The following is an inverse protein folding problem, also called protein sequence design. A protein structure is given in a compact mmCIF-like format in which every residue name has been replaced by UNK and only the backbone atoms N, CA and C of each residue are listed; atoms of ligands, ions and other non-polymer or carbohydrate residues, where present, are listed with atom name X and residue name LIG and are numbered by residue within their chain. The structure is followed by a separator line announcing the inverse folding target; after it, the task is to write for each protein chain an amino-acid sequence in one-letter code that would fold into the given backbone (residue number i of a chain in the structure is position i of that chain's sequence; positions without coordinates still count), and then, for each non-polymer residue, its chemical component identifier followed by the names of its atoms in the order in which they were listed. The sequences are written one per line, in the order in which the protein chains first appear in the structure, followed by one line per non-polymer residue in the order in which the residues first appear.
data_IF_389129397039
#
_entry.id   IF_389129397039
#
_cell.length_a   1.000
_cell.length_b   1.000
_cell.length_c   1.000
_cell.angle_alpha   90.00
_cell.angle_beta   90.00
_cell.angle_gamma   90.00
#
_symmetry.space_group_name_H-M   'P 1'
#
loop_
_entity.id
_entity.type
_entity.pdbx_description
1 polymer ?
#
# COMPACT_ATOMS: atom_id res chain seq x y z
N UNK A 1 -71.97 -24.01 36.95
CA UNK A 1 -70.78 -23.95 38.37
C UNK A 1 -69.61 -24.86 37.86
N UNK A 2 -69.16 -24.97 36.51
CA UNK A 2 -67.80 -25.22 36.26
C UNK A 2 -67.20 -23.87 35.05
N UNK A 3 -66.34 -23.25 35.71
CA UNK A 3 -65.29 -22.18 35.11
C UNK A 3 -64.84 -21.19 35.70
N UNK A 4 -63.78 -21.67 37.23
CA UNK A 4 -63.28 -20.94 37.86
C UNK A 4 -61.92 -21.71 37.26
N UNK A 5 -61.86 -22.85 38.06
CA UNK A 5 -60.70 -23.80 37.47
C UNK A 5 -59.71 -23.73 36.82
N UNK A 6 -60.30 -23.76 35.49
CA UNK A 6 -59.55 -23.58 33.39
C UNK A 6 -58.85 -22.32 33.64
N UNK A 7 -59.35 -20.93 34.30
CA UNK A 7 -58.57 -20.09 34.06
C UNK A 7 -57.24 -20.16 35.14
N UNK A 8 -56.84 -20.53 35.62
CA UNK A 8 -55.47 -20.52 36.82
C UNK A 8 -54.98 -21.66 36.20
N UNK A 9 -54.99 -22.87 35.89
CA UNK A 9 -54.32 -23.59 34.88
C UNK A 9 -53.62 -22.93 33.94
N UNK A 10 -54.46 -22.23 33.24
CA UNK A 10 -53.85 -21.82 31.61
C UNK A 10 -52.70 -20.41 31.97
N UNK A 11 -53.20 -19.84 33.02
CA UNK A 11 -51.76 -18.62 33.72
C UNK A 11 -50.68 -19.03 34.37
N UNK A 12 -51.26 -20.51 34.98
CA UNK A 12 -49.35 -21.08 35.43
C UNK A 12 -48.75 -21.88 34.27
N UNK A 13 -49.30 -22.25 33.23
CA UNK A 13 -48.67 -22.46 31.86
C UNK A 13 -48.13 -21.44 31.43
N UNK A 14 -48.93 -20.50 31.15
CA UNK A 14 -47.95 -19.40 30.25
C UNK A 14 -46.88 -18.83 31.12
N UNK A 15 -46.32 -19.02 32.17
CA UNK A 15 -45.65 -18.15 33.02
C UNK A 15 -44.27 -19.18 33.00
N UNK A 16 -44.77 -20.20 32.99
CA UNK A 16 -43.31 -21.21 32.98
C UNK A 16 -42.69 -21.41 32.04
N UNK A 17 -43.38 -21.16 30.87
CA UNK A 17 -42.70 -21.08 29.51
C UNK A 17 -42.05 -19.49 28.92
N UNK A 18 -42.60 -18.72 29.69
CA UNK A 18 -41.78 -16.92 29.71
C UNK A 18 -40.62 -17.39 30.36
N UNK A 19 -40.47 -17.71 31.58
CA UNK A 19 -38.98 -17.59 32.85
C UNK A 19 -38.20 -18.75 31.51
N UNK A 20 -38.49 -20.01 30.78
CA UNK A 20 -37.40 -20.58 29.91
C UNK A 20 -37.38 -19.94 28.91
N UNK A 21 -38.03 -19.14 27.99
CA UNK A 21 -37.47 -18.20 27.26
C UNK A 21 -36.73 -17.15 27.74
N UNK A 22 -36.81 -16.73 28.59
CA UNK A 22 -35.77 -15.44 29.57
C UNK A 22 -34.33 -16.15 29.75
N UNK A 23 -34.58 -17.40 29.60
CA UNK A 23 -33.18 -18.20 30.50
C UNK A 23 -32.18 -18.68 29.10
N UNK A 24 -33.11 -19.12 27.99
CA UNK A 24 -32.50 -19.02 26.66
C UNK A 24 -31.75 -17.63 26.27
N UNK A 25 -32.28 -16.69 26.50
CA UNK A 25 -32.19 -15.59 25.70
C UNK A 25 -30.97 -14.97 26.52
N UNK A 26 -30.87 -15.12 28.12
CA UNK A 26 -29.47 -15.05 28.84
C UNK A 26 -28.13 -15.65 28.82
N UNK A 27 -28.55 -16.93 28.51
CA UNK A 27 -27.31 -17.91 27.85
C UNK A 27 -26.99 -17.49 26.22
N UNK A 28 -27.91 -17.08 25.32
CA UNK A 28 -27.35 -16.73 23.76
C UNK A 28 -26.70 -14.92 24.51
N UNK A 29 -27.23 -14.41 25.18
CA UNK A 29 -26.51 -12.89 25.73
C UNK A 29 -24.64 -13.53 25.97
N UNK A 30 -24.48 -14.41 27.10
CA UNK A 30 -23.41 -15.00 27.47
C UNK A 30 -22.44 -15.09 26.19
N UNK A 31 -22.73 -16.24 25.11
CA UNK A 31 -21.98 -16.37 24.22
C UNK A 31 -21.85 -15.19 23.27
N UNK A 32 -23.03 -14.34 22.84
CA UNK A 32 -22.92 -13.60 22.03
C UNK A 32 -22.40 -11.85 22.80
N UNK A 33 -21.91 -12.16 23.83
CA UNK A 33 -20.96 -11.02 24.49
C UNK A 33 -19.10 -11.57 24.29
N UNK A 34 -19.36 -12.95 24.42
CA UNK A 34 -17.61 -13.98 24.45
C UNK A 34 -17.62 -13.29 23.05
N UNK A 35 -18.33 -13.84 22.14
CA UNK A 35 -17.94 -13.64 20.58
C UNK A 35 -17.69 -12.21 20.40
N UNK A 36 -18.57 -11.19 20.67
CA UNK A 36 -17.94 -10.34 20.36
C UNK A 36 -16.52 -9.46 21.18
N UNK A 37 -16.30 -9.87 22.37
CA UNK A 37 -14.78 -9.66 22.86
C UNK A 37 -13.83 -10.05 22.26
N UNK A 38 -14.31 -11.41 21.49
CA UNK A 38 -12.93 -12.19 20.68
C UNK A 38 -13.21 -11.66 19.61
N UNK A 39 -14.27 -11.34 18.93
CA UNK A 39 -13.91 -10.27 17.90
C UNK A 39 -13.21 -8.67 17.71
N UNK A 40 -13.82 -8.42 18.80
CA UNK A 40 -13.01 -6.73 19.39
C UNK A 40 -11.42 -7.54 19.71
N UNK A 41 -11.10 -8.28 20.23
CA UNK A 41 -9.90 -8.45 20.11
C UNK A 41 -9.31 -8.83 19.36
N UNK A 42 -9.76 -9.50 17.72
CA UNK A 42 -9.13 -9.88 16.85
C UNK A 42 -9.27 -8.35 15.95
N UNK A 43 -10.14 -7.86 16.17
CA UNK A 43 -10.42 -6.76 15.22
C UNK A 43 -8.92 -5.54 15.97
N UNK A 44 -8.75 -5.44 17.39
CA UNK A 44 -7.41 -4.56 18.02
C UNK A 44 -6.52 -5.52 17.13
N UNK A 45 -6.47 -6.57 17.47
CA UNK A 45 -5.00 -7.46 16.83
C UNK A 45 -4.59 -7.20 15.16
N UNK A 46 -5.83 -7.08 14.78
CA UNK A 46 -5.36 -6.84 12.95
C UNK A 46 -5.26 -5.22 12.85
N UNK A 47 -5.36 -4.12 13.75
CA UNK A 47 -5.42 -3.00 14.19
C UNK A 47 -4.04 -2.79 14.43
N UNK A 48 -3.45 -3.65 15.34
CA UNK A 48 -1.87 -3.60 15.69
C UNK A 48 -0.86 -3.82 14.95
N UNK A 49 -1.38 -5.41 14.42
CA UNK A 49 0.01 -6.23 13.62
C UNK A 49 0.01 -5.60 12.24
N UNK A 50 -1.14 -4.67 11.80
CA UNK A 50 -1.28 -4.00 10.33
C UNK A 50 -0.82 -2.78 10.45
N UNK A 51 0.41 -2.45 9.93
CA UNK A 51 1.27 -1.06 9.67
C UNK A 51 0.48 -0.03 8.86
N UNK A 52 -0.75 -0.76 7.90
CA UNK A 52 -1.43 0.43 7.39
C UNK A 52 -2.41 0.92 7.84
N UNK A 53 -2.88 0.26 8.74
CA UNK A 53 -4.00 0.41 9.76
C UNK A 53 -3.78 2.08 10.63
N UNK A 54 -2.65 1.37 10.95
CA UNK A 54 -2.01 2.50 11.72
C UNK A 54 -1.79 3.52 11.38
N UNK A 55 -1.28 3.49 10.36
CA UNK A 55 -0.92 5.34 9.47
C UNK A 55 -2.28 5.80 9.49
N UNK A 56 -3.32 4.86 8.99
CA UNK A 56 -5.09 5.33 8.62
C UNK A 56 -5.32 5.96 10.11
N UNK A 57 -5.36 4.61 10.71
CA UNK A 57 -6.19 5.22 12.15
C UNK A 57 -5.36 6.75 12.84
N UNK A 58 -3.91 6.76 12.64
CA UNK A 58 -3.26 8.41 13.36
C UNK A 58 -3.88 9.50 12.58
N UNK A 59 -4.16 9.25 10.95
CA UNK A 59 -4.67 10.60 10.39
C UNK A 59 -6.51 10.49 10.66
N UNK A 60 -7.08 9.25 10.94
CA UNK A 60 -8.76 9.55 10.92
C UNK A 60 -8.78 10.00 12.15
N UNK A 61 -8.33 10.07 12.96
CA UNK A 61 -8.33 9.75 14.94
C UNK A 61 -7.93 11.32 14.66
N UNK A 62 -6.92 11.80 14.06
CA UNK A 62 -7.03 13.39 13.87
C UNK A 62 -8.22 14.16 13.59
N UNK A 63 -8.69 13.82 12.77
CA UNK A 63 -10.19 14.21 12.05
C UNK A 63 -11.07 13.99 12.81
N UNK A 64 -11.79 12.37 13.19
CA UNK A 64 -12.25 12.18 13.97
C UNK A 64 -12.51 13.18 15.18
N UNK A 65 -11.59 13.49 15.76
CA UNK A 65 -11.62 14.38 17.59
C UNK A 65 -12.11 15.41 17.83
N UNK A 66 -12.41 16.14 16.43
CA UNK A 66 -13.43 17.53 16.56
C UNK A 66 -14.85 17.03 16.11
N UNK A 67 -14.84 15.82 15.23
CA UNK A 67 -16.72 15.77 14.66
C UNK A 67 -17.11 14.65 15.93
N UNK A 68 -15.84 14.04 16.83
CA UNK A 68 -16.51 12.81 17.33
C UNK A 68 -17.40 13.37 18.56
N UNK A 69 -17.25 14.51 19.25
CA UNK A 69 -18.16 15.40 19.98
C UNK A 69 -19.79 15.17 19.98
N UNK A 70 -20.18 15.29 18.55
CA UNK A 70 -21.31 15.47 17.66
C UNK A 70 -22.16 14.21 17.91
N UNK A 71 -21.24 13.26 17.23
CA UNK A 71 -21.11 11.70 16.68
C UNK A 71 -21.44 11.12 17.75
N UNK A 72 -20.73 11.34 19.14
CA UNK A 72 -20.92 10.69 20.67
C UNK A 72 -22.79 10.81 21.11
N UNK A 73 -22.93 12.31 20.26
CA UNK A 73 -24.07 12.78 21.03
C UNK A 73 -25.69 12.47 20.36
N UNK A 74 -25.22 11.63 19.67
CA UNK A 74 -25.89 10.57 18.32
C UNK A 74 -26.01 9.42 18.73
N UNK A 75 -24.92 9.03 19.24
CA UNK A 75 -24.85 7.59 19.52
C UNK A 75 -25.19 6.92 20.85
N UNK A 76 -25.21 8.13 21.31
CA UNK A 76 -25.94 7.31 22.48
C UNK A 76 -27.54 6.98 22.43
N UNK A 77 -28.02 6.87 21.24
CA UNK A 77 -29.02 6.46 20.76
C UNK A 77 -28.62 4.48 20.39
N UNK A 78 -29.48 3.93 21.69
CA UNK A 78 -29.00 2.82 21.36
C UNK A 78 -29.24 1.93 20.12
N UNK A 79 -28.30 2.06 18.93
CA UNK A 79 -28.55 1.29 18.05
C UNK A 79 -28.23 -0.35 18.42
N UNK A 80 -29.32 -0.85 18.20
CA UNK A 80 -29.19 -2.40 18.38
C UNK A 80 -27.35 -2.95 18.25
N UNK A 81 -26.74 -3.37 18.80
CA UNK A 81 -25.60 -4.10 18.35
C UNK A 81 -25.93 -5.20 17.22
N UNK A 82 -26.45 -5.47 16.69
CA UNK A 82 -26.62 -6.04 15.57
C UNK A 82 -26.44 -4.66 14.11
N UNK A 83 -27.06 -4.11 14.34
CA UNK A 83 -26.84 -3.04 13.36
C UNK A 83 -25.64 -2.23 13.03
N UNK A 84 -24.97 -2.20 14.36
CA UNK A 84 -24.26 -1.47 13.99
C UNK A 84 -22.43 -2.63 13.66
N UNK A 85 -22.85 -3.80 13.62
CA UNK A 85 -21.95 -4.66 13.37
C UNK A 85 -22.35 -4.80 11.69
N UNK A 86 -23.55 -4.82 11.11
CA UNK A 86 -23.96 -4.90 9.62
C UNK A 86 -23.22 -3.19 9.39
N UNK A 87 -23.08 -2.13 9.67
CA UNK A 87 -23.16 -0.87 9.20
C UNK A 87 -20.81 -0.60 9.20
N UNK A 88 -20.46 -1.83 10.54
CA UNK A 88 -18.76 -1.90 9.95
C UNK A 88 -18.30 -2.64 9.12
N UNK A 89 -19.80 -4.05 8.89
CA UNK A 89 -18.80 -4.95 7.70
C UNK A 89 -19.40 -3.76 6.33
N UNK A 90 -20.45 -3.30 6.46
CA UNK A 90 -20.45 -2.12 4.75
C UNK A 90 -19.75 -1.87 5.10
N UNK A 91 -18.77 -0.45 6.08
CA UNK A 91 -17.76 0.08 5.82
C UNK A 91 -16.75 -0.60 5.01
N UNK A 92 -16.55 -1.81 6.17
CA UNK A 92 -15.16 -2.18 5.45
C UNK A 92 -15.19 -3.26 3.99
N UNK A 93 -16.37 -3.47 3.83
CA UNK A 93 -16.94 -4.00 2.23
C UNK A 93 -16.52 -2.28 1.21
N UNK A 94 -17.40 -1.63 2.16
CA UNK A 94 -17.12 0.20 1.09
C UNK A 94 -15.60 0.72 1.00
N UNK A 95 -14.72 0.31 2.21
CA UNK A 95 -13.53 0.58 2.19
C UNK A 95 -12.59 -0.29 1.34
N UNK A 96 -13.31 -1.98 1.07
CA UNK A 96 -12.20 -2.79 -0.12
C UNK A 96 -13.12 -2.00 -1.25
N UNK A 97 -14.46 -2.06 -1.37
CA UNK A 97 -14.90 -1.12 -3.12
C UNK A 97 -14.04 -0.03 -3.33
N UNK A 98 -13.79 1.07 -2.49
CA UNK A 98 -13.17 2.62 -3.06
C UNK A 98 -11.19 2.06 -2.92
N UNK A 99 -10.79 1.28 -2.44
CA UNK A 99 -9.66 0.62 -2.66
C UNK A 99 -9.59 0.16 -4.16
N UNK A 100 -10.70 -0.83 -4.19
CA UNK A 100 -10.36 -1.10 -5.51
C UNK A 100 -11.09 -0.66 -6.99
N UNK A 101 -11.60 0.43 -6.14
CA UNK A 101 -11.84 1.79 -7.23
C UNK A 101 -10.94 2.86 -7.43
N UNK A 102 -9.81 3.40 -6.44
CA UNK A 102 -8.82 3.71 -6.15
C UNK A 102 -7.65 3.29 -6.94
N UNK A 103 -7.75 1.86 -7.78
CA UNK A 103 -7.02 0.77 -8.54
C UNK A 103 -7.26 1.51 -9.64
N UNK A 104 -8.35 2.32 -10.00
CA UNK A 104 -8.18 3.26 -11.96
C UNK A 104 -7.07 4.16 -11.72
N UNK A 105 -5.89 4.00 -11.06
CA UNK A 105 -4.69 4.44 -11.52
C UNK A 105 -3.90 3.87 -12.73
N UNK A 106 -4.59 2.96 -13.33
CA UNK A 106 -4.68 2.76 -14.95
C UNK A 106 -5.53 3.85 -15.86
N UNK A 107 -4.29 4.43 -16.77
CA UNK A 107 -4.66 4.12 -18.00
C UNK A 107 -3.78 4.51 -18.96
N UNK A 108 -3.17 4.03 -19.51
CA UNK A 108 -3.62 3.37 -21.25
C UNK A 108 -3.67 1.90 -21.34
N UNK A 109 -4.49 1.26 -21.64
CA UNK A 109 -3.74 -0.22 -22.44
C UNK A 109 -4.63 0.50 -23.86
N UNK A 110 -3.93 -0.49 -24.72
CA UNK A 110 -4.22 0.46 -26.67
C UNK A 110 -3.19 1.05 -27.23
N UNK A 111 -2.74 1.18 -28.13
CA UNK A 111 -1.83 1.93 -29.25
C UNK A 111 -1.23 3.01 -28.68
N UNK A 112 -0.24 2.62 -27.49
CA UNK A 112 0.53 3.51 -27.06
C UNK A 112 2.00 3.17 -27.28
N UNK A 113 2.69 4.65 -27.33
CA UNK A 113 3.64 4.63 -27.89
C UNK A 113 4.66 5.78 -26.84
N UNK A 114 5.48 5.29 -26.63
CA UNK A 114 6.83 5.58 -25.40
C UNK A 114 7.83 5.57 -26.24
N UNK A 115 8.58 6.29 -25.89
CA UNK A 115 10.37 6.97 -25.71
C UNK A 115 11.14 7.61 -25.00
N UNK A 116 12.14 7.63 -24.56
CA UNK A 116 12.99 8.00 -24.13
C UNK A 116 13.34 9.09 -24.52
N UNK A 117 14.55 9.92 -23.64
CA UNK A 117 15.15 11.57 -23.81
C UNK A 117 15.85 11.65 -25.05
N UNK A 118 16.15 10.68 -25.52
CA UNK A 118 17.00 10.68 -26.65
C UNK A 118 15.83 10.80 -27.87
N UNK A 119 14.54 10.22 -27.71
CA UNK A 119 13.44 10.08 -28.79
C UNK A 119 13.72 9.34 -30.26
N UNK A 120 14.90 8.91 -30.12
CA UNK A 120 15.13 8.12 -30.99
C UNK A 120 14.79 6.47 -31.07
N UNK A 121 14.22 6.05 -29.81
CA UNK A 121 13.62 4.49 -29.44
C UNK A 121 12.22 4.73 -29.21
N UNK A 122 11.20 5.39 -30.22
CA UNK A 122 9.43 4.90 -30.19
C UNK A 122 9.24 3.78 -30.49
N UNK A 123 8.48 3.16 -29.13
CA UNK A 123 8.27 2.02 -28.56
C UNK A 123 6.73 1.83 -28.47
N UNK A 124 5.56 0.99 -29.23
CA UNK A 124 4.79 0.88 -29.07
C UNK A 124 4.54 -0.78 -27.69
N UNK A 125 4.08 -0.12 -26.56
CA UNK A 125 3.77 -0.85 -25.58
C UNK A 125 1.79 -1.01 -25.32
N UNK A 126 2.13 -2.16 -24.39
CA UNK A 126 0.45 -2.71 -24.05
C UNK A 126 -0.42 -1.64 -23.10
N UNK A 127 0.16 -1.55 -22.19
CA UNK A 127 -0.27 -1.21 -20.85
C UNK A 127 1.34 -0.26 -20.17
N UNK A 128 0.78 1.27 -19.72
CA UNK A 128 1.26 1.95 -18.84
C UNK A 128 0.91 1.88 -17.32
N UNK A 129 1.51 1.76 -16.41
CA UNK A 129 1.14 1.89 -15.00
C UNK A 129 2.18 2.60 -14.80
N UNK A 130 1.14 2.97 -13.33
CA UNK A 130 1.70 4.45 -12.49
C UNK A 130 1.24 3.46 -11.08
N UNK A 131 2.36 3.23 -10.79
CA UNK A 131 2.28 2.53 -9.08
C UNK A 131 2.38 3.53 -7.98
N UNK A 132 1.87 3.66 -7.43
CA UNK A 132 2.00 4.58 -5.59
C UNK A 132 2.45 3.96 -4.97
N UNK A 133 2.54 2.91 -4.62
CA UNK A 133 2.63 1.72 -3.24
C UNK A 133 3.77 0.33 -3.70
N UNK A 134 4.41 -0.24 -2.86
CA UNK A 134 4.88 -1.50 -3.24
C UNK A 134 4.00 -2.35 -3.92
N UNK A 135 2.47 -2.44 -3.13
CA UNK A 135 1.39 -3.33 -2.90
C UNK A 135 0.92 -3.05 -4.66
N UNK A 136 1.09 -2.11 -5.29
CA UNK A 136 0.43 -1.90 -6.76
C UNK A 136 1.61 -2.53 -7.46
N UNK A 137 2.55 -2.49 -7.40
CA UNK A 137 3.74 -3.23 -8.13
C UNK A 137 3.04 -4.56 -8.09
N UNK A 138 3.14 -5.37 -6.85
CA UNK A 138 3.35 -6.46 -6.35
C UNK A 138 1.70 -7.17 -7.22
N UNK A 139 0.65 -6.36 -7.17
CA UNK A 139 -0.76 -6.84 -8.34
C UNK A 139 -0.05 -6.19 -9.79
N UNK A 140 0.71 -5.53 -9.89
CA UNK A 140 1.36 -5.38 -11.94
C UNK A 140 1.88 -7.01 -12.19
N UNK A 141 3.00 -7.50 -10.76
CA UNK A 141 3.85 -8.68 -11.51
C UNK A 141 2.64 -9.75 -11.34
N UNK A 142 2.29 -9.72 -10.45
CA UNK A 142 0.74 -11.19 -10.59
C UNK A 142 -0.07 -11.00 -11.81
N UNK A 143 -0.07 -9.97 -12.05
CA UNK A 143 -1.40 -9.30 -13.33
C UNK A 143 -0.52 -9.93 -14.89
N UNK A 144 0.76 -9.29 -14.53
CA UNK A 144 1.80 -9.78 -15.68
C UNK A 144 1.72 -11.22 -16.24
N UNK A 145 2.73 -12.03 -14.72
CA UNK A 145 2.25 -13.48 -14.99
C UNK A 145 1.08 -13.87 -15.22
N UNK A 146 -0.04 -13.94 -14.59
CA UNK A 146 -1.27 -14.63 -15.19
C UNK A 146 -1.65 -13.95 -16.48
N UNK A 147 -0.97 -13.06 -17.06
CA UNK A 147 -1.04 -12.87 -18.58
C UNK A 147 0.18 -13.20 -19.83
N UNK A 148 1.02 -13.47 -19.27
CA UNK A 148 2.35 -14.12 -19.95
C UNK A 148 2.99 -13.00 -20.37
N UNK A 149 3.02 -11.90 -19.79
CA UNK A 149 3.33 -10.71 -19.95
C UNK A 149 4.30 -10.21 -19.14
N UNK A 150 5.95 -9.49 -20.22
CA UNK A 150 7.08 -8.78 -19.29
C UNK A 150 6.25 -7.28 -18.71
N UNK A 151 7.86 -7.21 -17.74
CA UNK A 151 7.22 -5.48 -17.31
C UNK A 151 8.92 -4.84 -17.75
N UNK A 152 8.52 -3.68 -18.09
CA UNK A 152 9.75 -2.62 -18.17
C UNK A 152 9.41 -1.88 -17.03
N UNK A 153 10.58 -1.55 -16.48
CA UNK A 153 10.41 -0.42 -15.36
C UNK A 153 11.01 1.42 -15.60
N UNK A 154 10.99 2.43 -15.80
CA UNK A 154 10.57 3.56 -16.31
C UNK A 154 10.68 4.53 -14.81
N UNK A 155 11.82 4.90 -14.09
CA UNK A 155 11.70 6.30 -13.68
C UNK A 155 11.24 7.72 -14.32
N UNK A 156 12.31 8.41 -14.89
CA UNK A 156 12.56 9.63 -15.01
C UNK A 156 12.49 9.37 -16.92
N UNK A 157 12.89 8.14 -16.85
CA UNK A 157 12.98 7.88 -18.86
C UNK A 157 14.37 8.60 -19.48
N UNK A 158 14.81 9.02 -18.54
CA UNK A 158 16.61 9.97 -19.09
C UNK A 158 17.56 8.71 -20.03
N UNK A 159 16.97 7.59 -20.18
CA UNK A 159 17.62 6.72 -20.92
C UNK A 159 17.78 7.35 -22.41
N UNK A 160 19.00 7.02 -23.44
CA UNK A 160 19.20 7.13 -24.48
C UNK A 160 19.25 5.61 -25.83
N UNK A 161 19.00 4.82 -24.75
CA UNK A 161 18.76 3.28 -25.91
C UNK A 161 18.15 2.34 -26.04
N UNK A 162 16.48 3.01 -24.99
CA UNK A 162 15.73 2.54 -25.11
C UNK A 162 15.54 1.38 -23.99
N UNK A 163 16.75 1.16 -22.60
CA UNK A 163 16.89 0.73 -21.64
C UNK A 163 15.49 0.77 -21.02
N UNK A 164 14.65 1.55 -20.25
CA UNK A 164 13.49 1.08 -19.98
C UNK A 164 12.31 1.00 -20.64
N UNK A 165 12.71 1.29 -21.86
CA UNK A 165 11.36 0.06 -23.08
C UNK A 165 11.59 -1.11 -23.55
N UNK A 166 10.35 -1.89 -23.29
CA UNK A 166 10.43 -3.23 -23.77
C UNK A 166 11.03 -3.76 -25.47
N UNK A 167 12.00 -4.44 -25.23
CA UNK A 167 12.96 -5.59 -26.17
C UNK A 167 12.19 -5.54 -27.46
N UNK A 168 10.74 -6.80 -27.09
CA UNK A 168 9.76 -7.19 -27.70
C UNK A 168 9.48 -6.49 -28.67
N UNK A 169 9.30 -5.90 -29.88
CA UNK A 169 7.99 -5.08 -30.50
C UNK A 169 6.54 -5.96 -30.68
N UNK A 170 6.26 -6.32 -29.43
CA UNK A 170 5.27 -6.88 -29.90
C UNK A 170 4.37 -6.44 -28.43
N UNK A 171 3.42 -5.57 -29.42
CA UNK A 171 2.59 -4.93 -28.79
C UNK A 171 1.58 -5.62 -27.86
N UNK A 172 1.77 -7.08 -28.02
CA UNK A 172 0.45 -7.75 -26.85
C UNK A 172 1.16 -8.55 -25.83
N UNK A 173 2.80 -8.43 -25.61
CA UNK A 173 3.34 -8.49 -24.50
C UNK A 173 3.78 -7.86 -22.98
N UNK A 174 3.75 -6.41 -23.56
CA UNK A 174 4.66 -5.30 -23.01
C UNK A 174 4.21 -4.44 -21.57
N UNK A 175 4.33 -5.04 -20.35
CA UNK A 175 3.93 -3.64 -19.42
C UNK A 175 4.70 -3.05 -19.07
N UNK A 176 4.65 -1.32 -19.17
CA UNK A 176 5.71 -0.25 -18.58
C UNK A 176 5.12 0.18 -17.15
N UNK A 177 6.06 -0.43 -16.13
CA UNK A 177 5.66 0.62 -14.92
C UNK A 177 6.61 1.54 -14.43
N UNK A 178 5.66 2.55 -15.01
CA UNK A 178 5.98 4.22 -14.42
C UNK A 178 6.55 4.52 -13.34
N UNK A 179 7.51 4.65 -12.34
CA UNK A 179 7.78 4.73 -10.76
C UNK A 179 7.57 6.37 -10.53
N UNK A 180 6.99 7.22 -11.15
CA UNK A 180 7.51 8.74 -11.12
C UNK A 180 6.64 9.30 -10.19
N UNK A 181 5.11 8.71 -9.79
CA UNK A 181 4.37 8.62 -8.70
C UNK A 181 5.14 8.32 -7.01
N UNK A 182 5.82 7.36 -6.95
CA UNK A 182 6.42 6.93 -6.07
C UNK A 182 7.79 7.80 -5.61
N UNK A 183 7.26 8.74 -5.00
CA UNK A 183 8.33 10.16 -5.08
C UNK A 183 8.49 10.85 -3.52
N UNK A 184 8.02 10.20 -2.48
CA UNK A 184 8.40 10.08 -1.07
C UNK A 184 9.52 10.15 -0.51
N UNK A 185 9.84 11.30 0.29
CA UNK A 185 11.35 11.30 0.87
C UNK A 185 11.32 11.91 1.88
N UNK A 186 12.25 11.16 2.94
CA UNK A 186 12.07 11.54 4.59
C UNK A 186 13.40 11.36 4.84
N UNK A 187 13.75 12.45 5.38
CA UNK A 187 14.91 12.60 6.01
C UNK A 187 14.97 12.46 7.69
N UNK A 188 16.48 12.05 7.85
CA UNK A 188 16.04 11.44 9.55
C UNK A 188 17.60 12.37 10.31
N UNK A 189 17.07 13.47 10.64
CA UNK A 189 18.16 14.24 11.36
C UNK A 189 18.91 13.99 12.31
N UNK A 190 18.87 12.73 12.97
CA UNK A 190 19.84 11.98 14.02
C UNK A 190 20.91 10.98 13.22
N UNK A 191 20.46 10.23 12.17
CA UNK A 191 20.94 9.22 11.30
C UNK A 191 21.58 10.07 10.23
N UNK A 192 21.13 11.05 9.64
CA UNK A 192 21.60 11.95 8.56
C UNK A 192 21.30 10.81 7.24
N UNK A 193 20.47 9.81 7.77
CA UNK A 193 19.78 9.07 6.50
C UNK A 193 18.57 9.81 5.45
N UNK A 194 18.80 9.33 4.09
CA UNK A 194 17.93 9.91 3.44
C UNK A 194 16.91 8.85 3.06
N UNK A 195 15.90 8.05 3.60
CA UNK A 195 14.60 7.54 2.73
C UNK A 195 14.12 7.69 1.19
N UNK A 196 14.33 7.18 0.52
CA UNK A 196 14.06 7.76 -0.73
C UNK A 196 12.70 6.53 -1.72
N UNK A 197 11.74 7.14 -2.59
CA UNK A 197 11.28 5.80 -2.69
C UNK A 197 11.44 6.00 -4.55
N UNK A 198 11.88 5.15 -5.08
CA UNK A 198 12.75 4.86 -6.11
C UNK A 198 12.16 5.76 -7.38
N UNK A 199 10.73 6.58 -7.59
CA UNK A 199 10.38 7.65 -8.97
C UNK A 199 10.45 8.53 -8.10
N UNK A 200 10.78 9.06 -6.73
CA UNK A 200 11.72 10.43 -6.37
C UNK A 200 12.92 10.78 -7.52
N UNK A 201 12.74 11.86 -7.47
CA UNK A 201 14.13 12.86 -7.94
C UNK A 201 15.06 13.47 -7.21
N UNK A 202 16.22 13.23 -7.78
CA UNK A 202 17.05 14.39 -7.13
C UNK A 202 16.73 15.75 -6.66
N UNK A 203 15.76 16.48 -7.76
CA UNK A 203 15.06 17.36 -7.12
C UNK A 203 14.19 17.26 -5.92
N UNK A 204 13.56 16.42 -5.61
CA UNK A 204 12.70 16.22 -4.38
C UNK A 204 13.22 15.62 -3.05
N UNK A 205 14.62 15.43 -3.07
CA UNK A 205 15.57 15.14 -2.14
C UNK A 205 16.13 16.68 -2.05
N UNK A 206 16.59 16.90 -2.91
CA UNK A 206 17.48 18.22 -2.79
C UNK A 206 16.68 19.20 -1.91
N UNK A 207 15.24 19.41 -2.41
CA UNK A 207 13.85 20.05 -1.94
C UNK A 207 13.62 19.77 -0.37
N UNK A 208 13.79 18.38 -0.25
CA UNK A 208 13.99 18.19 1.58
C UNK A 208 14.88 18.37 2.00
N UNK A 209 16.18 17.93 1.58
CA UNK A 209 17.43 18.55 2.51
C UNK A 209 17.84 20.00 2.45
N UNK A 210 17.63 20.61 1.54
CA UNK A 210 17.60 22.26 1.32
C UNK A 210 17.18 22.79 3.05
N UNK A 211 15.77 22.46 3.09
CA UNK A 211 15.26 22.82 4.26
C UNK A 211 16.09 22.25 6.07
N UNK A 212 17.10 21.98 6.09
CA UNK A 212 18.07 20.91 6.78
C UNK A 212 19.24 21.69 7.05
N UNK A 213 19.61 22.51 5.47
CA UNK A 213 20.95 22.73 5.15
C UNK A 213 21.86 22.14 4.59
N UNK A 214 21.51 20.62 4.05
CA UNK A 214 22.09 19.53 3.48
C UNK A 214 22.12 19.34 1.94
N UNK A 215 22.95 18.35 1.67
CA UNK A 215 22.42 17.74 0.29
C UNK A 215 23.23 16.51 0.54
N UNK A 216 22.77 15.87 -1.08
CA UNK A 216 23.25 14.45 -0.90
C UNK A 216 24.80 14.26 -1.14
N UNK A 217 25.81 13.35 -0.92
CA UNK A 217 27.31 13.63 -1.27
C UNK A 217 27.55 13.17 -2.32
N UNK A 218 26.81 12.04 -2.85
CA UNK A 218 27.18 11.84 -4.36
C UNK A 218 25.81 12.08 -4.88
N UNK A 219 26.31 13.30 -6.25
CA UNK A 219 24.47 13.69 -6.96
C UNK A 219 25.26 13.31 -8.51
N UNK A 220 24.39 13.49 -9.99
CA UNK A 220 24.90 13.53 -11.12
C UNK A 220 24.72 14.91 -11.55
N UNK A 221 25.06 15.77 -12.53
CA UNK A 221 25.04 16.99 -12.85
C UNK A 221 23.45 17.24 -13.42
N UNK A 222 22.48 16.21 -13.47
CA UNK A 222 21.39 16.88 -13.52
C UNK A 222 20.54 16.13 -12.35
N UNK A 223 19.61 17.00 -11.76
CA UNK A 223 18.75 16.73 -10.71
C UNK A 223 17.47 16.31 -11.28
N UNK A 224 16.84 15.83 -12.52
CA UNK A 224 15.79 15.54 -12.80
C UNK A 224 15.40 13.52 -13.19
N UNK A 225 16.98 13.35 -12.92
CA UNK A 225 16.89 11.82 -13.12
C UNK A 225 16.24 11.54 -11.70
N UNK A 226 15.25 10.08 -11.94
CA UNK A 226 14.78 9.22 -10.71
C UNK A 226 15.98 8.82 -9.89
N UNK A 227 16.07 8.94 -8.71
CA UNK A 227 16.66 8.06 -7.36
C UNK A 227 17.45 6.41 -7.88
N UNK A 228 16.14 5.81 -8.29
CA UNK A 228 16.43 4.38 -8.51
C UNK A 228 17.14 4.52 -9.70
N UNK A 229 16.89 4.79 -10.63
CA UNK A 229 17.36 4.97 -11.73
C UNK A 229 18.61 5.57 -11.66
N UNK A 230 19.14 5.91 -11.40
CA UNK A 230 20.50 6.47 -10.82
C UNK A 230 21.58 5.45 -10.53
N UNK A 231 20.65 5.14 -9.43
CA UNK A 231 21.42 3.60 -8.61
C UNK A 231 21.42 2.24 -9.25
N UNK A 232 20.73 2.61 -10.12
CA UNK A 232 20.05 1.20 -11.37
C UNK A 232 21.52 0.94 -12.45
N UNK A 233 22.28 2.61 -12.48
CA UNK A 233 23.23 2.09 -13.61
C UNK A 233 24.39 2.46 -12.62
N UNK A 234 24.22 2.60 -11.35
CA UNK A 234 25.51 2.80 -10.57
C UNK A 234 26.38 4.31 -10.95
N UNK A 235 25.58 5.04 -11.13
CA UNK A 235 26.06 6.21 -11.78
C UNK A 235 27.42 7.03 -10.95
N UNK A 236 28.18 7.51 -11.91
CA UNK A 236 29.22 8.77 -11.61
C UNK A 236 28.82 9.67 -10.69
N UNK A 237 29.15 10.50 -9.35
CA UNK A 237 28.67 11.41 -8.91
C UNK A 237 29.43 12.83 -9.89
N UNK A 238 29.19 14.03 -9.99
CA UNK A 238 29.71 15.01 -10.24
C UNK A 238 30.16 15.36 -9.03
N UNK A 239 29.72 15.57 -8.15
CA UNK A 239 30.21 16.31 -6.65
C UNK A 239 30.91 15.64 -5.59
N UNK A 240 31.62 14.37 -6.67
CA UNK A 240 32.73 13.65 -5.78
C UNK A 240 32.99 12.88 -6.76
N UNK A 241 34.44 11.98 -6.50
CA UNK A 241 34.98 11.01 -7.55
C UNK A 241 34.05 9.57 -7.33
N UNK A 242 33.70 9.61 -6.04
CA UNK A 242 32.22 8.16 -5.96
C UNK A 242 31.62 8.25 -7.06
N UNK A 243 31.22 6.69 -6.85
CA UNK A 243 29.58 6.39 -7.64
C UNK A 243 28.64 6.13 -6.69
N UNK A 244 27.53 6.44 -6.74
CA UNK A 244 26.38 6.19 -6.02
C UNK A 244 26.36 4.99 -5.07
N UNK A 245 26.92 4.15 -5.09
CA UNK A 245 26.98 2.64 -4.48
C UNK A 245 27.26 3.34 -3.11
N UNK A 246 28.60 4.41 -3.14
CA UNK A 246 29.42 4.26 -2.06
C UNK A 246 28.27 5.57 -0.75
N UNK A 247 27.04 5.83 -1.31
CA UNK A 247 25.76 6.60 -0.56
C UNK A 247 24.68 5.49 -0.26
N UNK A 248 24.69 4.26 -0.61
CA UNK A 248 23.67 3.92 -0.52
C UNK A 248 23.95 2.87 0.42
N UNK A 249 22.73 3.38 1.59
CA UNK A 249 22.79 2.11 2.85
C UNK A 249 22.50 0.84 2.69
N UNK A 250 20.97 0.68 2.70
CA UNK A 250 20.08 -0.45 2.20
C UNK A 250 19.22 0.20 0.91
N UNK A 251 18.77 -1.33 0.40
CA UNK A 251 17.51 -1.20 -0.55
C UNK A 251 16.10 -2.27 -0.47
N UNK A 252 15.27 -1.22 -0.42
CA UNK A 252 13.65 -2.58 0.07
C UNK A 252 13.71 -2.58 -1.90
N UNK A 253 13.62 -4.00 -1.78
CA UNK A 253 12.84 -4.38 -3.21
C UNK A 253 11.99 -4.82 -3.24
N UNK A 254 11.21 -5.69 -4.39
CA UNK A 254 10.68 -6.71 -4.98
C UNK A 254 11.20 -6.99 -6.48
N UNK A 255 11.32 -8.27 -6.12
CA UNK A 255 11.35 -9.22 -7.45
C UNK A 255 10.31 -9.78 -8.25
N UNK A 256 10.53 -10.63 -9.67
CA UNK A 256 9.38 -10.84 -10.44
C UNK A 256 8.63 -11.93 -9.81
N UNK A 257 8.98 -12.45 -8.90
CA UNK A 257 8.45 -13.54 -7.88
C UNK A 257 7.17 -12.97 -7.03
N UNK A 258 6.92 -11.49 -7.13
CA UNK A 258 6.53 -10.79 -5.68
C UNK A 258 7.10 -10.61 -4.54
N UNK A 259 8.67 -11.07 -4.70
CA UNK A 259 9.15 -11.07 -3.02
C UNK A 259 9.90 -10.25 -2.79
N UNK A 260 9.26 -9.59 -1.08
CA UNK A 260 9.56 -7.96 -0.95
C UNK A 260 10.51 -8.11 0.45
N UNK A 261 11.75 -7.36 -0.10
CA UNK A 261 12.61 -7.70 1.04
C UNK A 261 13.67 -6.60 1.40
N UNK A 262 14.46 -6.68 2.19
CA UNK A 262 15.38 -5.75 1.84
C UNK A 262 16.49 -5.88 2.34
N UNK A 263 18.01 -5.25 1.39
CA UNK A 263 19.44 -6.04 1.50
C UNK A 263 20.31 -4.93 1.46
N UNK A 264 21.71 -5.11 2.28
CA UNK A 264 22.84 -4.16 2.46
C UNK A 264 24.04 -5.12 2.46
N UNK A 265 24.65 -4.10 2.38
CA UNK A 265 26.16 -4.87 2.29
C UNK A 265 26.48 -5.80 3.35
N UNK A 266 25.83 -5.47 4.33
CA UNK A 266 25.82 -7.28 6.15
C UNK A 266 24.96 -7.69 5.62
N UNK A 267 23.70 -7.52 4.82
CA UNK A 267 22.03 -8.74 4.46
C UNK A 267 21.99 -8.59 3.21
N UNK A 268 22.21 -10.21 2.44
CA UNK A 268 21.67 -10.07 1.35
C UNK A 268 22.86 -9.23 0.46
N UNK A 269 24.49 -9.39 0.55
CA UNK A 269 25.01 -8.50 0.10
C UNK A 269 25.29 -9.05 -1.63
N UNK A 270 24.90 -9.96 -1.73
CA UNK A 270 25.41 -10.68 -2.88
C UNK A 270 23.87 -9.95 -3.83
N UNK A 271 22.43 -10.33 -3.18
CA UNK A 271 21.53 -9.39 -4.64
C UNK A 271 21.65 -7.82 -3.81
N UNK A 272 22.06 -7.36 -3.11
CA UNK A 272 22.59 -5.63 -2.82
C UNK A 272 23.28 -5.34 -4.12
N UNK A 273 24.77 -5.65 -4.28
CA UNK A 273 25.62 -5.84 -5.53
C UNK A 273 24.97 -5.91 -6.80
N UNK A 274 24.16 -6.95 -7.21
CA UNK A 274 22.83 -7.07 -8.02
C UNK A 274 22.32 -5.91 -8.49
N UNK A 275 21.72 -5.47 -7.35
CA UNK A 275 20.07 -4.66 -7.67
C UNK A 275 21.48 -2.97 -8.23
N UNK A 276 22.47 -2.89 -7.57
CA UNK A 276 23.28 -1.86 -8.15
C UNK A 276 24.01 -1.80 -9.21
N UNK A 277 23.56 -1.09 -10.50
CA UNK A 277 24.13 -1.36 -11.62
C UNK A 277 23.45 -2.16 -12.25
N UNK A 278 22.56 -2.87 -11.87
CA UNK A 278 21.77 -3.93 -12.81
C UNK A 278 20.83 -4.15 -13.37
N UNK A 279 20.94 -2.45 -13.74
CA UNK A 279 19.63 -2.00 -14.29
C UNK A 279 18.58 -2.35 -14.46
N UNK A 280 17.81 -2.55 -13.27
CA UNK A 280 16.26 -3.01 -13.09
C UNK A 280 15.92 -4.55 -13.14
N UNK A 281 17.05 -5.50 -13.53
CA UNK A 281 16.77 -6.97 -14.06
C UNK A 281 16.86 -7.54 -12.78
N UNK A 282 16.93 -7.48 -11.63
CA UNK A 282 17.05 -7.79 -10.39
C UNK A 282 15.91 -7.85 -9.29
N UNK A 283 15.38 -6.39 -9.55
CA UNK A 283 13.66 -6.05 -8.54
C UNK A 283 13.57 -4.53 -9.22
N UNK A 284 12.26 -4.51 -8.80
CA UNK A 284 12.05 -2.84 -8.38
C UNK A 284 12.22 -2.19 -6.87
#
# INVERSE_FOLDING_TARGET
NINHNEQISFKKLKKKNYWKGIQKNLLAYRYCTLITIILFIFGIYTIINNNLTRRVSKRVFSILSKKMKIIIKYLSITIPTPVSLLILLFLNIIIQLISNLNFQYQRGCGNIYLNDISKLNETEIYCLFYPQTINDIEYLISKAESQGRTISVRGQAHTMGGQTLPLRKSHQTNYVCDLKYMNHVEYDKYTKDVFVEAGATWTHVNHKLNLYGRSPVVMQSYCTFSVAGTISVNAHGITSDDAMVESVISIEYIDMNGRKGECSRERDSELFSLLIGGYGLFGI
#
